data_IF_627564888464
#
_entry.id   IF_627564888464
#
_cell.length_a   1.000
_cell.length_b   1.000
_cell.length_c   1.000
_cell.angle_alpha   90.00
_cell.angle_beta   90.00
_cell.angle_gamma   90.00
#
_symmetry.space_group_name_H-M   'P 1'
#
loop_
_entity.id
_entity.type
_entity.pdbx_description
1 polymer ?
#
# COMPACT_ATOMS: atom_id res chain seq x y z
N UNK A 1 24.06 -17.50 15.13
CA UNK A 1 25.27 -16.66 14.58
C UNK A 1 25.17 -15.91 15.50
N UNK A 2 26.46 -15.69 15.97
CA UNK A 2 26.98 -15.33 17.33
C UNK A 2 27.20 -13.77 16.74
N UNK A 3 26.41 -12.91 17.93
CA UNK A 3 26.93 -11.05 17.50
C UNK A 3 27.38 -10.85 18.77
N UNK A 4 29.04 -10.57 18.71
CA UNK A 4 30.01 -10.25 19.61
C UNK A 4 29.99 -8.71 19.77
N UNK A 5 29.48 -8.41 20.70
CA UNK A 5 29.27 -6.52 21.04
C UNK A 5 30.49 -6.57 22.04
N UNK A 6 31.80 -6.15 21.41
CA UNK A 6 32.52 -5.46 22.63
C UNK A 6 32.58 -4.24 22.86
N UNK A 7 32.49 -3.84 23.97
CA UNK A 7 32.35 -2.31 24.24
C UNK A 7 33.71 -2.35 25.67
N UNK A 8 34.67 -1.28 25.96
CA UNK A 8 35.54 -0.97 26.60
C UNK A 8 35.83 0.39 26.92
N UNK A 9 36.11 0.29 27.76
CA UNK A 9 36.69 1.54 28.69
C UNK A 9 36.13 2.02 30.36
N UNK A 10 37.17 1.11 31.23
CA UNK A 10 38.08 2.03 32.02
C UNK A 10 37.61 3.47 33.05
N UNK A 11 38.48 3.22 33.97
CA UNK A 11 39.47 2.73 35.24
C UNK A 11 39.03 1.57 36.11
N UNK A 12 39.65 1.12 36.82
CA UNK A 12 41.23 1.23 37.38
C UNK A 12 41.67 0.22 38.83
N UNK A 13 42.49 0.29 39.11
CA UNK A 13 42.99 -0.93 40.23
C UNK A 13 42.93 -2.63 40.11
N UNK A 14 44.28 -3.17 39.74
CA UNK A 14 45.02 -3.98 40.15
C UNK A 14 44.31 -5.59 39.97
N UNK A 15 44.41 -6.05 38.81
CA UNK A 15 45.15 -7.48 38.13
C UNK A 15 44.26 -8.54 39.49
N UNK A 16 43.43 -9.34 38.73
CA UNK A 16 43.72 -10.87 38.78
C UNK A 16 42.86 -11.84 37.61
N UNK A 17 43.30 -12.57 37.33
CA UNK A 17 43.03 -13.13 36.14
C UNK A 17 42.00 -14.31 36.33
N UNK A 18 41.08 -14.42 36.74
CA UNK A 18 40.28 -15.59 36.58
C UNK A 18 39.40 -15.80 35.65
N UNK A 19 39.18 -16.82 34.96
CA UNK A 19 38.40 -17.27 33.83
C UNK A 19 37.46 -18.07 34.34
N UNK A 20 36.15 -17.07 34.70
CA UNK A 20 35.18 -17.67 35.15
C UNK A 20 34.32 -17.73 33.62
N UNK A 21 33.89 -19.12 33.30
CA UNK A 21 32.94 -19.43 31.65
C UNK A 21 31.73 -19.47 32.45
N UNK A 22 30.89 -18.17 32.69
CA UNK A 22 29.84 -18.13 33.03
C UNK A 22 28.85 -18.75 31.91
N UNK A 23 28.52 -19.61 32.02
CA UNK A 23 27.10 -20.65 30.92
C UNK A 23 26.00 -20.24 31.46
N UNK A 24 25.34 -19.65 31.55
CA UNK A 24 24.19 -18.53 31.84
C UNK A 24 22.85 -19.60 30.75
N UNK A 25 22.19 -20.95 31.08
CA UNK A 25 21.23 -21.34 30.88
C UNK A 25 20.25 -20.33 30.06
N UNK A 26 20.20 -20.74 29.27
CA UNK A 26 19.61 -18.91 28.93
C UNK A 26 18.00 -20.39 28.90
N UNK A 27 17.17 -20.48 29.81
CA UNK A 27 16.07 -20.80 29.94
C UNK A 27 14.64 -19.53 29.59
N UNK A 28 15.10 -18.75 28.71
CA UNK A 28 14.05 -17.61 27.82
C UNK A 28 13.05 -18.34 27.76
N UNK A 29 12.00 -19.18 28.05
CA UNK A 29 10.78 -19.04 27.21
C UNK A 29 10.39 -17.91 26.60
N UNK A 30 10.94 -17.91 25.62
CA UNK A 30 9.92 -16.57 24.27
C UNK A 30 8.77 -16.59 24.35
N UNK A 31 7.69 -15.87 25.01
CA UNK A 31 6.88 -15.35 25.62
C UNK A 31 5.80 -15.41 23.97
N UNK A 32 5.73 -16.63 23.60
CA UNK A 32 4.67 -16.63 21.73
C UNK A 32 3.86 -15.88 22.36
N UNK A 33 2.78 -15.42 23.30
CA UNK A 33 1.71 -14.86 23.87
C UNK A 33 1.72 -13.11 23.62
N UNK A 34 2.78 -12.97 23.48
CA UNK A 34 2.96 -11.50 22.84
C UNK A 34 2.94 -11.01 21.38
N UNK A 35 2.90 -12.18 20.28
CA UNK A 35 1.88 -11.92 19.08
C UNK A 35 0.73 -12.47 19.19
N UNK A 36 -0.18 -11.36 18.46
CA UNK A 36 -1.54 -11.43 18.40
C UNK A 36 -1.46 -11.87 16.58
N UNK A 37 -1.71 -12.73 16.33
CA UNK A 37 -2.22 -13.40 14.79
C UNK A 37 -2.70 -12.28 14.00
N UNK A 38 -2.32 -12.45 12.78
CA UNK A 38 -3.09 -11.11 11.86
C UNK A 38 -4.52 -11.30 11.92
N UNK A 39 -5.31 -11.92 12.40
CA UNK A 39 -6.38 -11.85 12.53
C UNK A 39 -7.09 -12.47 11.10
N UNK A 40 -9.20 -13.08 11.43
CA UNK A 40 -9.76 -13.12 10.03
C UNK A 40 -10.49 -12.45 9.94
N UNK A 41 -11.41 -11.71 8.88
CA UNK A 41 -12.13 -10.64 8.54
C UNK A 41 -13.33 -11.87 7.98
N UNK A 42 -14.59 -11.87 8.30
CA UNK A 42 -15.74 -12.76 7.68
C UNK A 42 -16.61 -11.85 7.35
N UNK A 43 -16.39 -11.43 6.34
CA UNK A 43 -18.08 -10.89 5.32
C UNK A 43 -19.01 -11.82 5.18
N UNK A 44 -20.22 -11.76 5.63
CA UNK A 44 -21.29 -12.58 5.95
C UNK A 44 -22.68 -11.99 4.78
N UNK A 45 -22.98 -12.62 3.57
CA UNK A 45 -23.84 -11.99 3.05
C UNK A 45 -24.22 -11.11 1.74
N UNK A 46 -23.66 -10.68 1.08
CA UNK A 46 -24.15 -9.70 -0.32
C UNK A 46 -23.66 -10.34 -1.14
N UNK A 47 -22.90 -11.80 -1.59
CA UNK A 47 -22.55 -12.31 -2.89
C UNK A 47 -21.22 -11.36 -3.17
N UNK A 48 -21.26 -11.59 -4.69
CA UNK A 48 -19.70 -10.97 -4.97
C UNK A 48 -20.24 -9.57 -5.82
N UNK A 49 -19.82 -8.11 -5.64
CA UNK A 49 -20.28 -6.84 -5.85
C UNK A 49 -19.15 -6.17 -6.33
N UNK A 50 -19.29 -6.33 -7.59
CA UNK A 50 -18.08 -5.26 -8.61
C UNK A 50 -18.41 -4.03 -7.85
N UNK A 51 -17.12 -3.25 -7.38
CA UNK A 51 -17.05 -1.91 -7.47
C UNK A 51 -17.71 -1.15 -8.48
N UNK A 52 -18.02 0.31 -8.66
CA UNK A 52 -18.36 0.72 -10.19
C UNK A 52 -17.16 1.72 -9.53
N UNK A 53 -16.10 1.78 -10.57
CA UNK A 53 -15.05 2.65 -10.85
C UNK A 53 -15.02 3.94 -11.63
N UNK A 54 -14.95 5.30 -11.12
CA UNK A 54 -14.40 6.51 -11.25
C UNK A 54 -12.88 6.58 -11.41
N UNK A 55 -12.77 7.65 -13.01
CA UNK A 55 -11.10 7.86 -12.86
C UNK A 55 -11.44 9.60 -12.93
N UNK A 56 -10.33 10.32 -12.19
CA UNK A 56 -10.21 12.00 -12.40
C UNK A 56 -9.16 11.91 -12.91
N UNK A 57 -8.98 13.15 -13.58
CA UNK A 57 -8.04 14.12 -14.29
C UNK A 57 -7.67 14.53 -12.89
N UNK A 58 -6.00 15.19 -13.36
CA UNK A 58 -5.46 16.22 -12.49
C UNK A 58 -6.29 17.34 -12.71
N UNK A 59 -5.97 18.55 -12.18
CA UNK A 59 -6.44 20.00 -12.23
C UNK A 59 -5.36 20.52 -13.42
N UNK A 60 -5.90 21.70 -14.20
CA UNK A 60 -4.84 22.17 -14.85
C UNK A 60 -4.09 23.62 -13.96
N UNK A 61 -4.67 23.61 -13.00
CA UNK A 61 -3.62 24.50 -11.96
C UNK A 61 -2.41 23.49 -11.38
N UNK A 62 -2.78 22.71 -11.14
CA UNK A 62 -1.84 21.67 -10.69
C UNK A 62 -0.68 21.32 -11.72
N UNK A 63 -1.33 20.59 -13.22
CA UNK A 63 -0.38 20.66 -14.23
C UNK A 63 0.46 22.58 -14.35
N UNK A 64 0.18 23.09 -14.04
CA UNK A 64 0.61 24.40 -14.10
C UNK A 64 2.15 24.28 -13.43
N UNK A 65 1.58 23.87 -12.43
CA UNK A 65 2.78 23.44 -11.03
C UNK A 65 3.77 22.28 -11.39
N UNK A 66 3.61 21.35 -11.95
CA UNK A 66 4.48 20.40 -12.97
C UNK A 66 3.86 19.07 -12.07
N UNK A 67 3.01 19.12 -12.19
CA UNK A 67 2.34 17.83 -11.26
C UNK A 67 1.47 17.52 -11.83
N UNK A 68 0.91 16.36 -11.67
CA UNK A 68 -0.37 15.73 -12.09
C UNK A 68 -0.61 14.14 -11.19
N UNK A 69 -1.91 14.27 -10.86
CA UNK A 69 -2.63 14.19 -9.31
C UNK A 69 -3.75 13.31 -10.42
N UNK A 70 -3.27 11.86 -10.38
CA UNK A 70 -5.15 11.27 -10.97
C UNK A 70 -5.85 10.41 -9.82
N UNK A 71 -6.62 10.45 -9.69
CA UNK A 71 -7.69 9.93 -8.75
C UNK A 71 -8.19 9.00 -9.38
N UNK A 72 -8.64 7.88 -8.68
CA UNK A 72 -9.62 6.36 -8.78
C UNK A 72 -10.40 6.75 -7.64
N UNK A 73 -11.65 6.89 -8.25
CA UNK A 73 -12.51 6.38 -6.98
C UNK A 73 -13.37 5.02 -7.14
N UNK A 74 -13.18 3.89 -6.32
CA UNK A 74 -14.29 2.75 -6.28
C UNK A 74 -15.03 2.54 -4.98
N UNK A 75 -16.73 2.61 -5.84
CA UNK A 75 -17.70 2.87 -4.71
C UNK A 75 -18.79 1.66 -4.98
N UNK A 76 -19.39 1.45 -4.01
CA UNK A 76 -20.12 0.33 -4.08
C UNK A 76 -19.93 -1.37 -4.08
N UNK A 77 -18.94 -2.00 -3.63
CA UNK A 77 -17.94 -3.12 -4.04
C UNK A 77 -18.37 -4.28 -2.82
N UNK A 78 -18.15 -5.10 -2.95
CA UNK A 78 -18.30 -5.83 -1.50
C UNK A 78 -17.79 -7.50 -2.41
N UNK A 79 -16.87 -8.44 -1.15
CA UNK A 79 -16.61 -8.03 0.10
C UNK A 79 -15.33 -7.10 -0.35
N UNK A 80 -14.76 -6.71 1.15
CA UNK A 80 -13.81 -5.72 1.52
C UNK A 80 -12.29 -5.99 1.10
N UNK A 81 -12.02 -7.03 0.24
CA UNK A 81 -10.43 -7.48 -0.39
C UNK A 81 -10.72 -7.01 -1.78
N UNK A 82 -11.16 -6.19 -2.26
CA UNK A 82 -10.87 -5.56 -3.38
C UNK A 82 -9.56 -4.82 -3.34
N UNK A 83 -8.76 -4.61 -4.14
CA UNK A 83 -7.71 -3.61 -4.32
C UNK A 83 -7.41 -3.21 -5.70
N UNK A 84 -7.22 -1.95 -5.54
CA UNK A 84 -6.86 -0.88 -6.75
C UNK A 84 -5.46 -1.08 -7.19
N UNK A 85 -5.04 -1.00 -8.62
CA UNK A 85 -3.96 -0.78 -8.98
C UNK A 85 -3.56 0.19 -10.18
N UNK A 86 -2.69 0.91 -10.72
CA UNK A 86 -2.67 1.28 -11.63
C UNK A 86 -2.10 0.95 -13.07
N UNK A 87 -2.49 1.62 -14.38
CA UNK A 87 -1.85 0.96 -15.48
C UNK A 87 -1.70 2.36 -16.49
N UNK A 88 -0.33 2.94 -16.73
CA UNK A 88 0.32 3.57 -17.55
C UNK A 88 0.66 3.16 -19.19
N UNK A 89 -0.50 3.88 -20.06
CA UNK A 89 -0.21 3.21 -21.32
C UNK A 89 -0.13 1.56 -21.59
N UNK A 90 -1.35 1.04 -20.70
CA UNK A 90 -0.81 -0.45 -20.40
C UNK A 90 -0.47 -1.16 -19.65
N UNK A 91 0.95 -0.78 -19.22
CA UNK A 91 2.03 -1.31 -18.22
C UNK A 91 1.78 -0.82 -16.66
N UNK A 92 2.00 -1.71 -16.09
CA UNK A 92 1.93 -1.33 -14.69
C UNK A 92 2.78 0.08 -14.13
N UNK A 93 2.14 1.10 -13.53
CA UNK A 93 2.63 2.37 -13.07
C UNK A 93 4.25 2.06 -12.34
N UNK A 94 5.03 2.72 -12.46
CA UNK A 94 6.08 3.19 -11.54
C UNK A 94 5.77 4.23 -11.14
N UNK A 95 4.95 4.98 -11.21
CA UNK A 95 4.56 6.51 -10.06
C UNK A 95 4.44 6.10 -8.75
N UNK A 96 4.27 7.45 -8.46
CA UNK A 96 4.46 7.10 -6.44
C UNK A 96 2.45 6.67 -6.50
N UNK A 97 2.18 5.73 -6.09
CA UNK A 97 0.36 5.26 -5.63
C UNK A 97 0.73 5.77 -4.35
N UNK A 98 -1.31 6.28 -3.62
CA UNK A 98 -1.50 5.94 -2.39
C UNK A 98 -2.72 4.95 -2.82
N UNK A 99 -3.39 4.53 -1.80
CA UNK A 99 -4.19 3.28 -1.47
C UNK A 99 -4.75 4.05 -0.56
N UNK A 100 -6.49 4.20 -0.39
CA UNK A 100 -6.82 4.02 1.19
C UNK A 100 -7.24 2.69 1.51
N UNK A 101 -7.49 2.15 2.71
CA UNK A 101 -8.34 0.71 3.04
C UNK A 101 -10.26 1.01 2.25
N UNK A 102 -10.19 0.35 2.33
CA UNK A 102 -11.71 -0.39 2.06
C UNK A 102 -12.81 0.11 3.44
N UNK A 103 -13.59 1.58 3.18
CA UNK A 103 -14.49 2.09 4.09
C UNK A 103 -15.77 1.31 4.28
N UNK A 104 -16.35 0.80 4.79
CA UNK A 104 -17.52 0.02 5.02
C UNK A 104 -18.43 1.89 4.98
N UNK A 105 -19.60 1.82 4.26
CA UNK A 105 -20.60 2.99 3.79
C UNK A 105 -21.85 2.39 4.61
N UNK A 106 -23.00 3.40 5.15
CA UNK A 106 -24.01 3.39 5.58
C UNK A 106 -24.90 2.56 4.56
N UNK A 107 -24.61 2.32 3.40
CA UNK A 107 -25.52 1.20 2.90
C UNK A 107 -24.77 -0.15 2.35
N UNK A 108 -24.09 -0.45 3.13
CA UNK A 108 -23.66 -2.05 3.52
C UNK A 108 -22.70 -2.52 2.63
N UNK A 109 -22.00 -1.56 1.42
CA UNK A 109 -20.91 -1.68 0.47
C UNK A 109 -19.55 -0.64 1.01
N UNK A 110 -18.50 -1.23 0.79
CA UNK A 110 -17.20 -0.98 0.36
C UNK A 110 -16.72 0.03 -0.51
N UNK A 111 -16.61 1.58 -0.13
CA UNK A 111 -15.57 2.30 -1.25
C UNK A 111 -14.18 2.19 -0.77
N UNK A 112 -13.19 2.37 -1.68
CA UNK A 112 -11.75 2.87 -1.82
C UNK A 112 -11.55 3.83 -3.04
N UNK A 113 -10.49 4.71 -2.63
CA UNK A 113 -9.06 5.38 -3.39
C UNK A 113 -8.13 4.73 -3.43
N UNK A 114 -7.85 5.41 -4.89
CA UNK A 114 -6.50 5.45 -5.05
C UNK A 114 -5.81 7.07 -5.54
N UNK A 115 -4.95 7.43 -5.75
CA UNK A 115 -3.84 7.94 -6.06
C UNK A 115 -2.81 7.95 -6.82
N UNK A 116 -3.04 8.49 -7.67
CA UNK A 116 -1.38 8.01 -8.51
C UNK A 116 -0.65 9.37 -9.57
N UNK A 117 0.39 10.11 -8.72
CA UNK A 117 1.05 10.81 -9.33
C UNK A 117 2.40 10.76 -10.10
N UNK A 118 2.21 11.32 -11.16
CA UNK A 118 2.85 11.78 -12.06
C UNK A 118 3.69 12.85 -12.45
N UNK A 119 5.12 13.22 -12.45
CA UNK A 119 5.15 14.49 -12.87
C UNK A 119 4.52 15.19 -14.37
N UNK A 120 4.47 16.30 -14.67
CA UNK A 120 3.27 16.47 -15.89
C UNK A 120 3.79 16.51 -17.03
N UNK A 121 5.07 16.93 -17.46
CA UNK A 121 6.18 15.99 -18.34
C UNK A 121 6.08 14.78 -19.06
N UNK A 122 5.37 13.87 -17.55
CA UNK A 122 4.83 12.66 -18.26
C UNK A 122 3.05 12.67 -18.32
N UNK A 123 2.94 13.12 -17.77
CA UNK A 123 1.08 12.89 -18.23
C UNK A 123 0.49 13.42 -19.66
N UNK A 124 1.83 14.70 -20.15
CA UNK A 124 1.08 15.04 -21.54
C UNK A 124 1.65 13.76 -22.61
N UNK A 125 2.91 13.10 -21.95
CA UNK A 125 3.35 12.02 -22.90
C UNK A 125 2.63 10.97 -23.02
N UNK A 126 2.22 10.49 -22.10
CA UNK A 126 0.81 9.36 -22.09
C UNK A 126 0.19 9.45 -22.66
N UNK A 127 -0.60 8.15 -23.31
CA UNK A 127 -1.69 8.44 -23.91
C UNK A 127 -3.40 8.06 -23.19
N UNK A 128 -2.70 7.05 -22.11
CA UNK A 128 -3.97 6.57 -21.24
C UNK A 128 -3.63 6.25 -19.93
N UNK A 129 -4.47 6.57 -18.87
CA UNK A 129 -3.89 6.07 -17.34
C UNK A 129 -5.40 5.27 -16.85
N UNK A 130 -5.11 3.79 -16.51
CA UNK A 130 -6.08 2.80 -16.49
C UNK A 130 -6.06 2.77 -15.08
N UNK A 131 -7.71 2.62 -14.27
CA UNK A 131 -7.14 2.40 -12.56
C UNK A 131 -8.25 0.49 -12.86
N UNK A 132 -7.63 -0.10 -12.37
CA UNK A 132 -8.10 -1.89 -12.08
C UNK A 132 -8.37 -2.04 -10.83
N UNK A 133 -9.39 -2.36 -10.92
CA UNK A 133 -10.10 -3.60 -9.47
C UNK A 133 -9.93 -4.61 -9.52
N UNK A 134 -9.36 -5.14 -8.71
CA UNK A 134 -8.92 -6.86 -8.58
C UNK A 134 -9.56 -7.19 -7.70
N UNK A 135 -9.81 -9.07 -7.53
CA UNK A 135 -10.61 -9.74 -6.32
C UNK A 135 -10.09 -11.06 -6.38
N UNK A 136 -9.43 -11.87 -5.64
CA UNK A 136 -9.15 -12.72 -5.56
C UNK A 136 -8.45 -13.35 -7.30
N UNK A 137 -9.39 -14.53 -7.32
CA UNK A 137 -8.67 -14.71 -8.98
C UNK A 137 -9.57 -14.40 -10.22
N UNK A 138 -10.73 -13.47 -10.40
CA UNK A 138 -11.88 -12.97 -10.69
C UNK A 138 -11.00 -11.92 -11.57
N UNK A 139 -11.71 -11.89 -13.11
CA UNK A 139 -11.53 -10.97 -13.85
C UNK A 139 -11.68 -9.60 -13.57
N UNK A 140 -10.05 -8.11 -13.80
CA UNK A 140 -10.52 -7.67 -13.09
C UNK A 140 -10.92 -6.54 -13.88
N UNK A 141 -11.93 -5.65 -13.21
CA UNK A 141 -12.78 -4.13 -13.64
C UNK A 141 -11.22 -3.54 -14.13
N UNK A 142 -11.47 -2.12 -15.01
CA UNK A 142 -10.60 -1.17 -15.74
C UNK A 142 -11.64 -0.15 -15.95
N UNK A 143 -11.46 1.17 -15.29
CA UNK A 143 -11.65 2.67 -15.88
C UNK A 143 -10.46 3.13 -16.23
N UNK A 144 -10.65 3.45 -17.97
CA UNK A 144 -9.26 4.32 -18.09
C UNK A 144 -9.88 5.74 -18.92
N UNK A 145 -8.97 6.54 -18.47
CA UNK A 145 -8.69 8.04 -18.58
C UNK A 145 -7.94 8.33 -19.80
N UNK A 146 -8.33 8.92 -20.97
CA UNK A 146 -7.37 9.14 -21.84
C UNK A 146 -6.76 10.59 -21.65
N UNK A 147 -5.89 11.24 -21.73
CA UNK A 147 -5.15 11.89 -21.54
C UNK A 147 -5.77 13.36 -22.85
N UNK A 148 -5.62 13.10 -23.69
CA UNK A 148 -6.34 13.96 -24.84
C UNK A 148 -7.58 14.26 -24.51
N UNK A 149 -8.65 13.49 -24.13
CA UNK A 149 -10.04 14.77 -23.78
C UNK A 149 -9.77 15.31 -21.94
N UNK A 150 -8.60 15.47 -21.76
CA UNK A 150 -8.75 16.62 -20.27
C UNK A 150 -8.21 17.31 -21.20
N UNK A 151 -7.58 17.99 -22.23
CA UNK A 151 -7.27 19.36 -22.39
C UNK A 151 -8.02 20.26 -23.13
N UNK A 152 -9.17 20.02 -22.47
CA UNK A 152 -10.69 21.20 -22.84
C UNK A 152 -11.49 21.48 -21.78
N UNK A 153 -10.98 20.98 -20.33
CA UNK A 153 -12.02 20.91 -19.34
C UNK A 153 -11.71 22.00 -18.42
#
# INVERSE_FOLDING_TARGET
MILLSLFVSESESRVSLQSEVFVRRVNEFVSLWWTFGGGTRLDVNLGRVPPSLTVLAPSSEELQQGKATVMCVANKGFPSDWRLSWKVDGRSSSGEESRSPGALQNDGHYSWSSTLRLPADQWEKVGSVTCEATQGSHTPLSQTLMTDQCSQS
#
